data_IF_191902918196
#
_entry.id   IF_191902918196
#
_cell.length_a   1.000
_cell.length_b   1.000
_cell.length_c   1.000
_cell.angle_alpha   90.00
_cell.angle_beta   90.00
_cell.angle_gamma   90.00
#
_symmetry.space_group_name_H-M   'P 1'
#
loop_
_entity.id
_entity.type
_entity.pdbx_description
1 polymer ?
#
# COMPACT_ATOMS: atom_id res chain seq x y z
N UNK A 1 13.28 -3.25 -20.00
CA UNK A 1 13.43 -2.44 -18.98
C UNK A 1 12.05 -2.12 -18.39
N UNK A 2 12.29 -2.33 -17.04
CA UNK A 2 11.19 -2.51 -15.97
C UNK A 2 10.68 -1.12 -15.99
N UNK A 3 9.62 -0.62 -15.76
CA UNK A 3 8.30 0.60 -15.26
C UNK A 3 8.85 0.58 -13.94
N UNK A 4 8.86 0.37 -13.28
CA UNK A 4 9.85 0.37 -12.14
C UNK A 4 10.84 -0.24 -11.45
N UNK A 5 12.09 0.15 -10.72
CA UNK A 5 13.14 -0.40 -10.48
C UNK A 5 12.88 -0.69 -8.53
N UNK A 6 12.99 -2.29 -8.67
CA UNK A 6 12.38 -2.21 -7.00
C UNK A 6 14.13 -1.96 -6.41
N UNK A 7 13.95 -0.99 -4.90
CA UNK A 7 14.57 -0.65 -3.98
C UNK A 7 14.53 -0.78 -2.53
N UNK A 8 14.86 -1.75 -2.16
CA UNK A 8 15.07 -2.46 -0.78
C UNK A 8 14.76 -1.13 0.39
N UNK A 9 15.94 -0.31 0.54
CA UNK A 9 16.19 0.50 0.96
C UNK A 9 15.56 1.75 1.03
N UNK A 10 14.78 2.17 -0.20
CA UNK A 10 13.71 3.13 -0.07
C UNK A 10 12.43 2.74 0.25
N UNK A 11 12.23 1.41 -0.13
CA UNK A 11 11.25 0.76 0.48
C UNK A 11 11.21 0.73 1.93
N UNK A 12 12.20 0.18 2.40
CA UNK A 12 12.02 0.54 4.08
C UNK A 12 11.90 2.11 4.30
N UNK A 13 13.00 2.93 3.98
CA UNK A 13 12.67 4.30 4.33
C UNK A 13 11.21 4.71 4.71
N UNK A 14 10.54 4.70 3.08
CA UNK A 14 9.01 4.84 3.04
C UNK A 14 8.14 4.08 3.66
N UNK A 15 8.16 3.10 4.43
CA UNK A 15 7.93 2.10 5.55
C UNK A 15 7.74 2.47 6.57
N UNK A 16 9.06 3.21 7.25
CA UNK A 16 8.68 3.63 8.63
C UNK A 16 8.19 5.41 8.61
N UNK A 17 8.59 6.00 7.57
CA UNK A 17 7.43 7.55 7.47
C UNK A 17 6.85 7.06 7.38
N UNK A 18 5.47 5.64 6.83
CA UNK A 18 3.86 5.82 6.95
C UNK A 18 3.78 5.10 8.43
N UNK A 19 4.57 4.07 8.77
CA UNK A 19 4.63 3.90 10.29
C UNK A 19 4.64 4.90 11.42
N UNK A 20 5.33 5.78 11.54
CA UNK A 20 5.07 7.11 11.92
C UNK A 20 4.19 8.04 12.01
N UNK A 21 4.26 8.14 10.60
CA UNK A 21 2.36 8.69 10.70
C UNK A 21 1.59 8.24 11.00
N UNK A 22 1.15 6.63 10.43
CA UNK A 22 0.05 6.05 11.38
C UNK A 22 0.14 6.09 13.22
N UNK A 23 1.47 5.91 13.66
CA UNK A 23 1.52 6.23 14.85
C UNK A 23 1.06 7.51 15.71
N UNK A 24 0.81 8.49 14.91
CA UNK A 24 0.60 9.72 15.16
C UNK A 24 -1.11 10.20 15.02
N UNK A 25 -1.82 9.24 14.48
CA UNK A 25 -3.12 9.26 14.44
C UNK A 25 -3.91 9.01 15.65
N UNK A 26 -4.56 10.03 16.50
CA UNK A 26 -5.20 10.56 17.37
C UNK A 26 -6.59 9.82 17.69
N UNK A 27 -6.96 9.54 16.91
CA UNK A 27 -8.43 8.73 16.72
C UNK A 27 -8.34 7.28 17.25
N UNK A 28 -8.41 6.87 18.58
CA UNK A 28 -8.51 5.63 19.32
C UNK A 28 -8.92 4.36 18.47
N UNK A 29 -10.14 4.35 17.54
CA UNK A 29 -10.81 3.38 16.69
C UNK A 29 -9.63 3.19 15.73
N UNK A 30 -9.31 3.93 14.68
CA UNK A 30 -8.85 4.20 13.35
C UNK A 30 -7.47 3.50 13.93
N UNK A 31 -6.52 3.90 15.29
CA UNK A 31 -5.22 3.80 15.65
C UNK A 31 -5.35 2.02 15.86
N UNK A 32 -6.48 1.53 16.39
CA UNK A 32 -6.72 0.40 16.70
C UNK A 32 -6.74 -0.72 15.43
N UNK A 33 -7.56 -0.13 14.90
CA UNK A 33 -7.33 -1.06 13.24
C UNK A 33 -6.42 -1.08 12.66
N UNK A 34 -5.45 -0.05 12.92
CA UNK A 34 -4.22 0.07 11.92
C UNK A 34 -2.65 -0.43 12.69
N UNK A 35 -3.28 -0.66 14.02
CA UNK A 35 -2.15 -1.43 14.51
C UNK A 35 -1.61 -2.44 13.83
N UNK A 36 -1.90 -3.68 13.21
CA UNK A 36 -1.36 -4.44 12.94
C UNK A 36 -0.77 -4.41 11.35
N UNK A 37 -1.19 -3.39 10.77
CA UNK A 37 -0.52 -2.30 9.27
C UNK A 37 0.62 -2.15 10.08
N UNK A 38 0.88 -1.55 11.14
CA UNK A 38 2.14 -0.78 11.79
C UNK A 38 3.10 -1.54 12.09
N UNK A 39 2.52 -2.70 12.69
CA UNK A 39 3.80 -3.94 12.94
C UNK A 39 4.21 -4.67 11.26
N UNK A 40 3.22 -4.47 11.03
CA UNK A 40 3.43 -5.25 9.45
C UNK A 40 4.64 -4.43 8.43
N UNK A 41 4.32 -2.98 8.92
CA UNK A 41 5.53 -1.94 8.10
C UNK A 41 6.45 -2.52 9.10
N UNK A 42 7.10 -2.49 10.07
CA UNK A 42 8.33 -2.64 10.63
C UNK A 42 8.82 -4.26 9.91
N UNK A 43 8.02 -5.46 9.17
CA UNK A 43 8.53 -6.36 8.52
C UNK A 43 9.12 -5.85 7.10
N UNK A 44 9.09 -4.22 6.97
CA UNK A 44 9.57 -4.44 5.72
C UNK A 44 11.05 -3.96 5.86
N UNK A 45 11.85 -4.44 5.10
CA UNK A 45 13.43 -4.17 5.58
C UNK A 45 14.13 -4.17 4.57
N UNK A 46 15.11 -3.77 4.22
CA UNK A 46 15.81 -3.86 2.94
C UNK A 46 16.97 -5.09 3.17
N UNK A 47 17.21 -5.68 4.33
CA UNK A 47 17.36 -7.02 4.57
C UNK A 47 16.82 -8.22 3.61
N UNK A 48 15.57 -7.78 3.41
CA UNK A 48 14.20 -8.75 3.43
C UNK A 48 13.86 -9.28 1.77
N UNK A 49 13.53 -10.13 1.36
CA UNK A 49 13.38 -10.38 -0.21
C UNK A 49 12.24 -9.43 -0.61
N UNK A 50 12.42 -9.09 -1.42
CA UNK A 50 11.29 -8.44 -2.44
C UNK A 50 10.43 -8.63 -2.35
N UNK A 51 9.93 -10.02 -2.28
CA UNK A 51 8.53 -11.18 -2.42
C UNK A 51 8.34 -10.88 -0.53
N UNK A 52 9.05 -10.92 0.27
CA UNK A 52 8.31 -10.86 1.55
C UNK A 52 8.44 -9.47 2.00
N UNK A 53 8.76 -8.10 1.45
CA UNK A 53 8.40 -6.99 1.03
C UNK A 53 7.15 -6.66 0.56
N UNK A 54 6.78 -7.51 -0.70
CA UNK A 54 5.85 -7.15 -1.06
C UNK A 54 4.59 -7.71 -0.15
N UNK A 55 4.18 -9.19 0.07
CA UNK A 55 3.79 -9.53 1.14
C UNK A 55 3.08 -9.10 2.19
N UNK A 56 4.31 -8.28 2.73
CA UNK A 56 3.78 -7.26 4.00
C UNK A 56 2.75 -6.26 3.42
N UNK A 57 3.83 -5.37 2.23
CA UNK A 57 2.94 -4.16 1.53
C UNK A 57 1.76 -4.48 1.29
N UNK A 58 1.40 -6.32 0.97
CA UNK A 58 -0.34 -5.96 0.42
C UNK A 58 -1.27 -6.06 1.47
N UNK A 59 -0.64 -6.62 2.91
CA UNK A 59 -1.15 -6.55 4.04
C UNK A 59 -1.30 -5.25 4.64
N UNK A 60 -0.87 -4.43 4.99
CA UNK A 60 -0.66 -3.25 4.97
C UNK A 60 -1.63 -2.56 4.07
N UNK A 61 -1.84 -2.49 2.81
CA UNK A 61 -2.40 -2.03 2.15
C UNK A 61 -4.06 -2.36 2.13
N UNK A 62 -4.35 -3.71 2.47
CA UNK A 62 -5.50 -4.57 2.82
C UNK A 62 -6.04 -3.86 3.96
N UNK A 63 -5.72 -3.61 4.98
CA UNK A 63 -5.87 -2.66 5.94
C UNK A 63 -6.19 -0.73 6.07
N UNK A 64 -5.27 -0.27 4.67
CA UNK A 64 -5.34 0.95 4.15
C UNK A 64 -6.65 1.18 3.84
N UNK A 65 -7.29 0.08 2.97
CA UNK A 65 -8.49 0.03 2.19
C UNK A 65 -9.61 -0.01 2.49
N UNK A 66 -9.20 -1.12 4.15
CA UNK A 66 -10.58 -0.88 4.80
C UNK A 66 -10.61 0.27 5.68
N UNK A 67 -9.68 0.93 5.89
CA UNK A 67 -9.98 2.50 6.06
C UNK A 67 -10.70 3.31 5.63
N UNK A 68 -10.19 3.54 4.49
CA UNK A 68 -10.95 4.07 3.47
C UNK A 68 -12.31 3.81 3.15
N UNK A 69 -12.54 2.20 2.57
CA UNK A 69 -14.24 2.04 2.67
C UNK A 69 -14.93 1.98 3.70
N UNK A 70 -14.57 2.37 5.17
CA UNK A 70 -15.22 2.01 6.42
C UNK A 70 -15.58 3.60 6.61
N UNK A 71 -14.31 5.01 6.37
CA UNK A 71 -14.39 5.73 6.96
C UNK A 71 -14.36 7.04 5.83
N UNK A 72 -15.32 8.32 5.67
CA UNK A 72 -14.52 9.47 4.56
C UNK A 72 -13.34 9.63 5.15
N UNK A 73 -12.45 9.45 4.17
CA UNK A 73 -10.98 10.22 4.43
C UNK A 73 -10.90 11.05 3.29
N UNK A 74 -11.68 11.79 2.37
CA UNK A 74 -11.84 12.44 0.91
C UNK A 74 -11.34 11.11 -0.13
N UNK A 75 -11.86 11.61 -1.23
CA UNK A 75 -12.09 10.89 -2.76
C UNK A 75 -10.59 10.45 -3.42
N UNK A 76 -9.14 11.34 -2.91
CA UNK A 76 -8.09 11.32 -3.53
C UNK A 76 -7.57 9.55 -3.51
N UNK A 77 -7.93 8.27 -2.81
CA UNK A 77 -7.60 7.17 -2.93
C UNK A 77 -7.86 6.28 -2.92
N UNK A 78 -7.97 5.73 -4.08
CA UNK A 78 -8.87 4.30 -4.79
C UNK A 78 -7.86 3.17 -4.68
N UNK A 79 -9.15 1.80 -4.01
CA UNK A 79 -8.06 0.78 -3.96
C UNK A 79 -8.15 -0.02 -5.59
N UNK A 80 -7.12 -0.53 -5.50
CA UNK A 80 -6.80 -1.32 -7.13
C UNK A 80 -6.51 -2.88 -7.04
N UNK A 81 -6.67 -3.79 -7.23
CA UNK A 81 -6.12 -4.98 -7.59
C UNK A 81 -5.77 -5.62 -8.77
N UNK A 82 -5.33 -6.43 -8.62
CA UNK A 82 -4.46 -7.22 -9.49
C UNK A 82 -4.51 -9.19 -9.11
N UNK A 83 -5.76 -9.29 -10.34
CA UNK A 83 -6.11 -10.95 -9.67
C UNK A 83 -4.91 -11.89 -10.16
N UNK A 84 -4.10 -11.62 -10.71
CA UNK A 84 -3.00 -12.52 -11.48
C UNK A 84 -1.97 -12.90 -10.56
N UNK A 85 -1.03 -11.65 -9.78
CA UNK A 85 -0.80 -11.55 -8.46
C UNK A 85 -1.31 -11.97 -7.46
N UNK A 86 -2.50 -11.57 -7.03
CA UNK A 86 -3.33 -11.86 -5.97
C UNK A 86 -3.13 -10.70 -4.86
N UNK A 87 -2.81 -9.71 -5.17
CA UNK A 87 -2.61 -8.49 -4.26
C UNK A 87 -3.46 -7.48 -4.76
N UNK A 88 -3.47 -6.81 -3.86
CA UNK A 88 -4.41 -4.94 -3.67
C UNK A 88 -3.22 -4.66 -3.05
N UNK A 89 -3.42 -2.70 -3.47
CA UNK A 89 -2.80 -1.59 -3.25
C UNK A 89 -4.02 -0.56 -2.98
N UNK A 90 -3.52 0.36 -2.31
CA UNK A 90 -4.19 1.88 -2.57
C UNK A 90 -2.94 2.96 -3.61
N UNK A 91 -3.91 3.85 -4.26
CA UNK A 91 -3.37 5.04 -4.85
C UNK A 91 -3.75 5.75 -4.96
N UNK A 92 -3.46 6.71 -4.99
CA UNK A 92 -3.87 8.60 -5.49
C UNK A 92 -4.35 8.42 -6.74
N UNK A 93 -5.33 8.65 -7.01
CA UNK A 93 -5.95 8.87 -8.17
C UNK A 93 -6.37 10.19 -8.96
N UNK A 94 -6.02 10.63 -7.71
CA UNK A 94 -5.94 12.52 -8.45
C UNK A 94 -4.51 12.73 -8.99
N UNK A 95 -3.41 12.34 -8.50
CA UNK A 95 -1.86 12.51 -8.91
C UNK A 95 -2.08 11.54 -10.53
N UNK A 96 -2.53 9.87 -10.17
CA UNK A 96 -2.41 9.11 -11.04
C UNK A 96 -3.44 8.22 -11.70
N UNK A 97 -3.67 9.05 -12.67
CA UNK A 97 -5.08 8.14 -13.11
C UNK A 97 -5.29 6.74 -13.79
N UNK A 98 -4.07 6.00 -14.21
CA UNK A 98 -4.07 4.71 -14.51
C UNK A 98 -3.47 4.16 -13.75
N UNK A 99 -4.04 2.54 -13.26
CA UNK A 99 -2.84 1.82 -12.73
C UNK A 99 -1.66 1.79 -12.57
N UNK A 100 -1.43 1.64 -11.23
CA UNK A 100 0.17 1.74 -11.24
C UNK A 100 0.64 0.68 -10.43
N UNK A 101 0.11 -0.71 -10.92
CA UNK A 101 0.74 -1.89 -10.13
C UNK A 101 2.38 -2.19 -9.99
N UNK A 102 2.49 -2.03 -8.27
CA UNK A 102 3.90 -2.48 -7.76
C UNK A 102 4.56 -3.57 -7.62
N UNK A 103 3.39 -4.64 -8.02
CA UNK A 103 3.93 -6.06 -8.09
C UNK A 103 4.37 -6.78 -9.15
N UNK A 104 4.05 -6.06 -10.32
CA UNK A 104 4.19 -6.42 -11.52
C UNK A 104 5.24 -5.31 -12.72
N UNK A 105 6.23 -5.22 -12.62
CA UNK A 105 6.93 -3.55 -12.73
C UNK A 105 7.03 -3.43 -14.39
N UNK A 106 6.55 -5.29 -15.02
CA UNK A 106 7.17 -5.09 -16.77
C UNK A 106 5.35 -5.10 -16.93
N UNK A 107 4.29 -5.02 -16.22
CA UNK A 107 3.15 -4.62 -17.10
C UNK A 107 2.65 -3.54 -15.69
N UNK A 108 3.05 -2.67 -15.87
CA UNK A 108 2.41 -1.66 -14.76
C UNK A 108 1.35 -1.26 -14.70
N UNK A 109 0.53 -1.32 -16.01
CA UNK A 109 -0.95 -0.78 -16.00
C UNK A 109 -1.57 -1.86 -16.34
N UNK A 110 -1.33 -3.14 -15.17
CA UNK A 110 -2.37 -4.34 -15.47
C UNK A 110 -3.04 -4.95 -13.89
N UNK A 111 -4.23 -4.24 -13.87
CA UNK A 111 -4.96 -4.88 -12.18
C UNK A 111 -6.10 -3.84 -12.81
N UNK A 112 -6.99 -3.79 -11.79
CA UNK A 112 -8.11 -2.49 -11.88
C UNK A 112 -8.02 -1.60 -10.82
N UNK A 113 -8.86 -1.19 -10.74
CA UNK A 113 -9.29 0.05 -9.68
C UNK A 113 -10.91 -0.66 -9.13
N UNK A 114 -11.24 -0.88 -7.96
CA UNK A 114 -11.75 -1.55 -7.57
C UNK A 114 -13.08 -0.55 -6.65
N UNK A 115 -12.13 0.50 -6.29
CA UNK A 115 -13.40 2.12 -5.87
C UNK A 115 -13.23 3.01 -6.40
N UNK A 116 -14.80 4.01 -6.31
CA UNK A 116 -14.21 5.21 -7.16
C UNK A 116 -14.79 6.17 -6.12
N UNK A 117 -13.78 6.89 -5.63
CA UNK A 117 -14.47 7.79 -4.24
C UNK A 117 -13.96 9.57 -4.65
#
# INVERSE_FOLDING_TARGET
MAFFKYDGSEVEKFSKELESSLGSISNTEVSKLLTFAKNKLKEIQSSKSKEENYQSYHIVSMALIHVVNTYDIGGDYNAYSCPMVKKKWLQNSSKLAKVHNPYAAMMPHCGSQDTKF
#
